data_IF_162516066780
#
_entry.id   IF_162516066780
#
_cell.length_a   1.000
_cell.length_b   1.000
_cell.length_c   1.000
_cell.angle_alpha   90.00
_cell.angle_beta   90.00
_cell.angle_gamma   90.00
#
_symmetry.space_group_name_H-M   'P 1'
#
loop_
_entity.id
_entity.type
_entity.pdbx_description
1 polymer ?
#
# COMPACT_ATOMS: atom_id res chain seq x y z
N UNK A 1 18.90 -13.53 -17.62
CA UNK A 1 18.41 -12.54 -18.50
C UNK A 1 18.05 -11.48 -17.74
N UNK A 2 17.64 -9.99 -17.91
CA UNK A 2 16.85 -9.21 -17.23
C UNK A 2 16.31 -9.37 -15.69
N UNK A 3 14.98 -10.38 -16.37
CA UNK A 3 14.45 -10.87 -15.06
C UNK A 3 15.24 -11.52 -14.07
N UNK A 4 16.54 -12.01 -14.43
CA UNK A 4 17.33 -12.64 -13.42
C UNK A 4 18.33 -11.62 -12.50
N UNK A 5 18.49 -10.62 -13.24
CA UNK A 5 19.68 -9.27 -12.69
C UNK A 5 18.23 -8.54 -11.70
N UNK A 6 17.30 -8.56 -12.30
CA UNK A 6 16.39 -7.96 -11.04
C UNK A 6 15.91 -8.78 -9.95
N UNK A 7 15.71 -10.30 -10.61
CA UNK A 7 15.57 -10.64 -8.92
C UNK A 7 16.85 -10.93 -7.94
N UNK A 8 18.20 -11.07 -8.88
CA UNK A 8 19.13 -10.82 -7.68
C UNK A 8 19.35 -9.27 -6.94
N UNK A 9 18.37 -8.51 -7.17
CA UNK A 9 18.21 -6.94 -7.01
C UNK A 9 17.56 -7.23 -5.36
N UNK A 10 16.36 -8.15 -5.65
CA UNK A 10 15.48 -8.29 -4.79
C UNK A 10 16.25 -8.94 -3.40
N UNK A 11 16.95 -10.08 -4.11
CA UNK A 11 17.28 -10.92 -3.06
C UNK A 11 19.02 -10.66 -2.42
N UNK A 12 19.36 -9.73 -3.04
CA UNK A 12 20.71 -9.03 -2.69
C UNK A 12 20.20 -9.06 -0.83
N UNK A 13 19.26 -7.74 -0.61
CA UNK A 13 19.30 -7.16 0.86
C UNK A 13 19.15 -8.56 2.11
N UNK A 14 18.32 -9.50 1.24
CA UNK A 14 18.31 -10.86 2.40
C UNK A 14 19.91 -11.50 2.98
N UNK A 15 20.64 -11.38 1.48
CA UNK A 15 21.83 -12.11 1.83
C UNK A 15 22.93 -11.18 2.38
N UNK A 16 22.68 -10.01 3.00
CA UNK A 16 23.13 -8.93 3.92
C UNK A 16 22.26 -9.13 5.50
N UNK A 17 21.46 -10.01 5.54
CA UNK A 17 20.98 -10.56 6.74
C UNK A 17 19.63 -9.90 7.14
N UNK A 18 18.98 -9.21 6.42
CA UNK A 18 17.84 -8.33 6.58
C UNK A 18 16.18 -9.47 6.58
N UNK A 19 15.54 -9.21 8.09
CA UNK A 19 14.82 -10.79 8.01
C UNK A 19 12.98 -10.04 7.03
N UNK A 20 13.25 -9.14 6.81
CA UNK A 20 12.21 -8.31 5.68
C UNK A 20 12.97 -7.78 4.58
N UNK A 21 12.53 -7.95 3.27
CA UNK A 21 12.69 -6.97 2.21
C UNK A 21 11.27 -6.65 1.58
N UNK A 22 11.51 -5.14 1.55
CA UNK A 22 9.95 -4.43 0.92
C UNK A 22 11.16 -4.52 -0.69
N UNK A 23 9.74 -5.02 -1.96
CA UNK A 23 10.25 -4.26 -3.10
C UNK A 23 9.33 -3.44 -3.91
N UNK A 24 9.67 -2.43 -3.70
CA UNK A 24 8.74 -1.56 -4.92
C UNK A 24 8.86 -1.40 -6.36
N UNK A 25 7.24 -2.06 -7.25
CA UNK A 25 7.11 -1.67 -8.17
C UNK A 25 6.40 -0.15 -8.64
N UNK A 26 7.15 0.53 -9.44
CA UNK A 26 6.54 1.91 -9.75
C UNK A 26 5.51 1.48 -11.02
N UNK A 27 4.87 2.18 -11.34
CA UNK A 27 4.09 2.79 -12.60
C UNK A 27 2.71 1.75 -12.13
N UNK A 28 2.01 2.49 -13.33
CA UNK A 28 0.69 1.57 -13.37
C UNK A 28 0.51 0.15 -13.46
N UNK A 29 0.18 -1.01 -12.83
CA UNK A 29 -0.15 -2.32 -13.54
C UNK A 29 -0.72 -2.34 -15.47
N UNK A 30 0.04 -2.86 -16.09
CA UNK A 30 0.22 -2.55 -17.48
C UNK A 30 0.80 -1.69 -18.25
N UNK A 31 1.57 -1.07 -17.63
CA UNK A 31 2.10 0.04 -18.23
C UNK A 31 3.55 -1.13 -19.10
N UNK A 32 4.09 -0.91 -20.15
CA UNK A 32 4.96 -1.49 -20.65
C UNK A 32 6.05 -1.83 -20.22
N UNK A 33 6.98 -0.47 -19.21
CA UNK A 33 8.11 -0.41 -18.89
C UNK A 33 8.05 -1.22 -17.36
N UNK A 34 7.05 -1.87 -16.59
CA UNK A 34 7.00 -2.29 -15.62
C UNK A 34 6.75 -3.98 -15.86
N UNK A 35 6.61 -4.52 -16.99
CA UNK A 35 6.43 -5.56 -17.24
C UNK A 35 7.64 -6.53 -17.08
N UNK A 36 8.92 -6.00 -16.63
CA UNK A 36 10.13 -6.89 -16.72
C UNK A 36 10.25 -7.20 -15.32
N UNK A 37 9.77 -6.26 -14.63
CA UNK A 37 9.62 -6.47 -13.21
C UNK A 37 8.51 -6.95 -12.40
N UNK A 38 7.16 -7.11 -12.90
CA UNK A 38 5.87 -8.26 -13.05
C UNK A 38 6.65 -9.19 -13.05
N UNK A 39 7.49 -9.64 -14.24
CA UNK A 39 7.56 -10.90 -14.43
C UNK A 39 9.02 -11.59 -13.64
N UNK A 40 9.59 -10.56 -13.15
CA UNK A 40 10.67 -10.69 -12.21
C UNK A 40 10.05 -10.95 -11.24
N UNK A 41 9.23 -10.29 -10.58
CA UNK A 41 8.28 -10.32 -9.24
C UNK A 41 7.67 -11.91 -8.93
N UNK A 42 6.47 -11.80 -10.17
CA UNK A 42 5.99 -13.70 -10.52
C UNK A 42 6.80 -14.66 -10.30
N UNK A 43 8.06 -14.85 -10.78
CA UNK A 43 9.07 -15.41 -10.38
C UNK A 43 9.74 -16.01 -9.22
N UNK A 44 9.96 -14.68 -8.37
CA UNK A 44 9.83 -14.94 -7.13
C UNK A 44 9.11 -15.30 -6.04
N UNK A 45 8.16 -15.25 -6.67
CA UNK A 45 6.71 -16.20 -5.89
C UNK A 45 6.60 -17.55 -6.17
N UNK A 46 6.99 -17.70 -7.35
CA UNK A 46 7.23 -19.12 -7.71
C UNK A 46 8.10 -20.19 -7.09
N UNK A 47 9.76 -19.30 -6.95
CA UNK A 47 10.83 -19.60 -6.33
C UNK A 47 10.85 -20.06 -4.74
N UNK A 48 9.79 -19.73 -4.26
CA UNK A 48 9.98 -18.94 -2.50
C UNK A 48 8.58 -19.98 -2.68
N UNK A 49 8.10 -19.93 -1.17
CA UNK A 49 7.03 -20.92 -0.16
C UNK A 49 6.47 -19.75 -0.52
N UNK A 50 5.35 -19.91 -0.31
CA UNK A 50 3.64 -18.96 -0.58
C UNK A 50 3.14 -17.95 0.49
N UNK A 51 4.20 -18.52 2.10
CA UNK A 51 4.43 -17.89 3.35
C UNK A 51 5.59 -16.87 3.37
N UNK A 52 6.70 -17.19 2.36
CA UNK A 52 7.22 -16.07 2.29
C UNK A 52 7.38 -14.96 1.71
N UNK A 53 6.64 -14.90 0.51
CA UNK A 53 6.09 -13.96 -0.50
C UNK A 53 4.51 -13.39 0.18
N UNK A 54 4.99 -11.67 0.57
CA UNK A 54 3.36 -11.14 0.31
C UNK A 54 3.48 -10.31 -0.74
N UNK A 55 2.51 -10.22 -1.90
CA UNK A 55 2.06 -9.74 -2.64
C UNK A 55 0.79 -8.23 -2.20
N UNK A 56 1.08 -7.28 -2.30
CA UNK A 56 0.29 -6.00 -1.76
C UNK A 56 0.11 -4.85 -3.10
N UNK A 57 -0.93 -4.79 -3.30
CA UNK A 57 -1.29 -4.08 -4.68
C UNK A 57 -2.23 -2.99 -4.11
N UNK A 58 -1.20 -1.85 -4.62
CA UNK A 58 -1.90 -0.33 -4.28
C UNK A 58 -2.72 0.21 -5.44
N UNK A 59 -4.38 0.24 -5.03
CA UNK A 59 -5.13 0.51 -6.12
C UNK A 59 -5.94 2.08 -5.60
N UNK A 60 -6.66 2.31 -6.74
CA UNK A 60 -7.58 3.85 -6.59
C UNK A 60 -8.85 3.09 -6.66
N UNK A 61 -9.61 3.69 -5.29
CA UNK A 61 -10.98 3.66 -5.22
C UNK A 61 -11.57 5.41 -5.10
N UNK A 62 -11.90 5.56 -6.29
CA UNK A 62 -12.14 7.02 -6.20
C UNK A 62 -13.58 7.08 -5.74
N UNK A 63 -13.94 8.22 -4.99
CA UNK A 63 -15.06 9.10 -5.06
C UNK A 63 -16.01 9.60 -6.35
N UNK A 64 -16.93 9.55 -6.92
CA UNK A 64 -17.66 9.99 -7.83
C UNK A 64 -19.10 10.85 -6.82
N UNK A 65 -18.55 12.26 -6.95
CA UNK A 65 -19.05 13.28 -6.61
C UNK A 65 -20.82 12.99 -7.11
N UNK A 66 -21.01 12.89 -8.27
CA UNK A 66 -22.11 13.11 -9.04
C UNK A 66 -23.27 11.53 -8.39
N UNK A 67 -22.31 10.73 -8.57
CA UNK A 67 -23.42 9.62 -7.53
C UNK A 67 -23.11 9.32 -6.61
N UNK A 68 -22.04 10.20 -5.98
CA UNK A 68 -22.09 10.52 -4.19
C UNK A 68 -22.05 8.77 -3.29
N UNK A 69 -20.61 8.21 -4.63
CA UNK A 69 -20.67 7.19 -4.05
C UNK A 69 -18.56 6.52 -4.32
N UNK A 70 -18.78 5.40 -3.78
CA UNK A 70 -17.15 4.46 -4.04
C UNK A 70 -17.29 4.01 -5.40
N UNK A 71 -16.60 3.84 -6.62
CA UNK A 71 -16.30 3.30 -7.43
C UNK A 71 -15.76 1.89 -7.30
N UNK A 72 -16.14 0.40 -7.17
CA UNK A 72 -14.96 -0.26 -7.08
C UNK A 72 -14.23 -0.60 -7.93
N UNK A 73 -15.24 -0.57 -9.44
CA UNK A 73 -14.92 -1.19 -10.70
C UNK A 73 -13.16 -0.67 -10.91
N UNK A 74 -12.41 0.52 -10.87
CA UNK A 74 -11.56 0.78 -11.30
C UNK A 74 -10.34 -0.37 -10.31
N UNK A 75 -10.70 -0.55 -9.04
CA UNK A 75 -9.78 -1.41 -8.18
C UNK A 75 -9.86 -2.75 -9.09
N UNK A 76 -10.87 -3.62 -8.91
CA UNK A 76 -11.25 -4.24 -9.63
C UNK A 76 -10.60 -4.44 -11.07
N UNK A 77 -10.28 -3.48 -12.20
CA UNK A 77 -10.10 -3.83 -13.47
C UNK A 77 -8.61 -3.85 -12.96
N UNK A 78 -7.81 -3.22 -11.88
CA UNK A 78 -6.11 -2.85 -11.75
C UNK A 78 -5.91 -4.34 -11.28
N UNK A 79 -6.82 -4.91 -10.43
CA UNK A 79 -6.54 -6.68 -9.82
C UNK A 79 -6.28 -7.18 -10.82
N UNK A 80 -7.55 -7.65 -12.04
CA UNK A 80 -7.84 -8.22 -13.22
C UNK A 80 -6.70 -8.09 -13.52
N UNK A 81 -6.06 -6.97 -14.35
CA UNK A 81 -4.77 -6.60 -14.92
C UNK A 81 -3.79 -7.35 -14.17
N UNK A 82 -3.29 -7.71 -13.44
CA UNK A 82 -2.17 -8.07 -12.37
C UNK A 82 -2.64 -9.41 -12.53
N UNK A 83 -3.73 -9.78 -12.45
CA UNK A 83 -4.10 -11.54 -12.48
C UNK A 83 -3.20 -12.00 -13.50
N UNK A 84 -4.13 -10.98 -14.84
CA UNK A 84 -3.58 -11.74 -16.02
C UNK A 84 -2.15 -11.82 -16.75
N UNK A 85 -1.39 -11.27 -15.67
CA UNK A 85 0.44 -11.45 -15.72
C UNK A 85 0.75 -12.56 -14.56
N UNK A 86 -0.26 -13.23 -14.02
CA UNK A 86 0.11 -14.12 -12.85
C UNK A 86 0.05 -14.25 -11.53
N UNK A 87 0.23 -12.96 -11.18
CA UNK A 87 0.40 -12.12 -10.07
C UNK A 87 -1.09 -12.27 -9.03
N UNK A 88 -1.48 -13.08 -8.33
CA UNK A 88 -2.93 -12.51 -7.22
C UNK A 88 -2.50 -11.99 -6.02
N UNK A 89 -2.51 -10.81 -6.09
CA UNK A 89 -2.62 -10.31 -4.44
C UNK A 89 -3.17 -10.51 -3.57
N UNK A 90 -2.61 -10.66 -2.14
CA UNK A 90 -2.76 -11.03 -1.18
C UNK A 90 -3.70 -9.44 -0.34
N UNK A 91 -3.02 -8.76 -0.14
CA UNK A 91 -3.65 -7.50 0.52
C UNK A 91 -3.72 -6.66 -0.84
N UNK A 92 -4.87 -6.05 -0.16
CA UNK A 92 -5.39 -4.79 -1.29
C UNK A 92 -5.37 -3.23 -0.51
N UNK A 93 -4.41 -2.37 -0.64
CA UNK A 93 -4.25 -0.84 0.10
C UNK A 93 -5.11 -0.19 -1.23
N UNK A 94 -6.33 0.17 -0.92
CA UNK A 94 -7.04 1.20 -1.55
C UNK A 94 -7.13 2.60 -1.37
N UNK A 95 -6.74 3.23 -2.03
CA UNK A 95 -6.60 5.04 -2.09
C UNK A 95 -8.45 5.50 -2.13
N UNK A 96 -8.47 5.80 -1.13
CA UNK A 96 -10.04 6.76 -1.14
C UNK A 96 -9.89 8.12 -0.62
N UNK A 97 -10.82 8.81 -0.52
CA UNK A 97 -10.84 10.34 0.07
C UNK A 97 -12.26 9.72 0.87
N UNK A 98 -13.12 8.54 1.14
CA UNK A 98 -13.58 8.08 2.00
C UNK A 98 -13.62 7.37 2.87
N UNK A 99 -14.12 6.77 3.94
CA UNK A 99 -14.05 5.66 4.70
C UNK A 99 -14.79 4.32 4.00
N UNK A 100 -13.78 3.61 3.97
CA UNK A 100 -14.68 2.30 3.04
C UNK A 100 -15.48 1.32 3.97
N UNK A 101 -16.85 1.18 3.63
CA UNK A 101 -17.71 0.38 3.96
C UNK A 101 -17.73 -1.07 4.14
N UNK A 102 -18.60 -1.65 4.72
CA UNK A 102 -18.60 -3.03 5.10
C UNK A 102 -18.76 -4.03 3.69
N UNK A 103 -19.82 -3.20 3.16
CA UNK A 103 -20.30 -3.56 1.76
C UNK A 103 -19.52 -3.16 0.89
N UNK A 104 -18.83 -2.34 0.16
CA UNK A 104 -17.98 -1.84 -0.39
C UNK A 104 -16.60 -3.24 -0.57
N UNK A 105 -16.04 -3.14 1.20
CA UNK A 105 -15.26 -3.99 1.37
C UNK A 105 -15.30 -5.25 1.10
N UNK A 106 -16.57 -5.95 1.28
CA UNK A 106 -17.20 -7.08 0.96
C UNK A 106 -17.35 -7.48 -0.79
N UNK A 107 -17.44 -6.43 -1.26
CA UNK A 107 -17.63 -6.24 -2.81
C UNK A 107 -16.05 -6.76 -3.35
N UNK A 108 -15.30 -5.30 -2.99
CA UNK A 108 -13.94 -5.64 -3.43
C UNK A 108 -13.43 -6.50 -3.13
N UNK A 109 -13.37 -7.61 -2.09
CA UNK A 109 -13.03 -8.88 -1.61
C UNK A 109 -13.66 -10.01 -2.90
N UNK A 110 -15.05 -10.28 -2.53
CA UNK A 110 -14.99 -11.14 -3.70
C UNK A 110 -14.58 -11.25 -5.01
N UNK A 111 -15.60 -9.99 -5.69
CA UNK A 111 -14.48 -9.66 -6.83
C UNK A 111 -12.89 -9.70 -7.31
N UNK A 112 -11.76 -9.20 -5.67
CA UNK A 112 -10.71 -9.24 -6.37
C UNK A 112 -9.95 -10.70 -5.92
N UNK A 113 -10.89 -11.59 -5.57
CA UNK A 113 -10.10 -13.09 -4.69
C UNK A 113 -9.24 -12.85 -3.41
N UNK A 114 -9.61 -11.75 -2.42
CA UNK A 114 -8.87 -11.49 -1.68
C UNK A 114 -10.29 -11.89 -0.20
N UNK A 115 -9.10 -11.57 0.86
CA UNK A 115 -10.35 -12.13 2.25
C UNK A 115 -10.56 -10.71 2.42
N UNK A 116 -11.80 -10.10 3.41
CA UNK A 116 -12.39 -8.65 3.49
C UNK A 116 -11.27 -8.06 4.44
N UNK A 117 -10.87 -8.72 5.67
CA UNK A 117 -9.65 -8.08 6.32
C UNK A 117 -8.34 -7.67 5.53
N UNK A 118 -8.72 -8.19 4.16
CA UNK A 118 -7.43 -7.86 3.62
C UNK A 118 -7.64 -6.63 2.29
N UNK A 119 -8.76 -6.39 2.52
CA UNK A 119 -8.78 -4.88 1.72
C UNK A 119 -8.60 -3.75 2.73
N UNK A 120 -7.42 -2.80 2.95
CA UNK A 120 -6.78 -1.97 3.67
C UNK A 120 -7.66 -0.87 3.21
N UNK A 121 -7.81 0.38 3.65
CA UNK A 121 -8.53 1.59 3.18
C UNK A 121 -7.09 2.57 3.52
N UNK A 122 -7.26 3.61 2.63
CA UNK A 122 -5.91 4.58 2.54
C UNK A 122 -6.49 5.42 2.40
N UNK A 123 -6.99 6.22 3.07
CA UNK A 123 -7.36 7.77 2.92
C UNK A 123 -6.93 8.72 2.75
N UNK A 124 -6.89 9.52 2.23
CA UNK A 124 -6.35 11.10 2.40
C UNK A 124 -6.06 11.36 3.23
N UNK A 125 -5.04 11.17 3.96
CA UNK A 125 -4.53 12.14 4.49
C UNK A 125 -4.23 13.71 4.86
N UNK A 126 -4.00 14.43 6.08
CA UNK A 126 -4.15 15.90 5.93
C UNK A 126 -2.19 15.83 5.60
N UNK A 127 -1.77 15.01 6.41
CA UNK A 127 -0.17 15.14 6.36
C UNK A 127 0.12 13.27 5.64
N UNK A 128 1.45 13.74 5.05
CA UNK A 128 1.94 11.61 4.56
C UNK A 128 2.51 11.52 6.15
N UNK A 129 3.13 11.51 6.61
CA UNK A 129 3.30 11.32 7.99
C UNK A 129 2.04 10.16 8.90
N UNK A 130 0.55 10.54 8.45
CA UNK A 130 -0.25 9.96 8.87
C UNK A 130 -0.55 9.10 8.53
N UNK A 131 0.17 8.52 7.43
CA UNK A 131 -0.32 7.53 6.15
C UNK A 131 -0.06 6.23 7.28
N UNK A 132 1.37 6.21 7.77
CA UNK A 132 2.06 4.91 8.74
C UNK A 132 0.92 4.27 10.00
N UNK A 133 0.79 5.32 10.35
CA UNK A 133 -0.34 4.88 11.97
C UNK A 133 -2.26 4.65 11.34
N UNK A 134 -2.27 5.44 10.10
CA UNK A 134 -3.87 4.88 9.34
C UNK A 134 -3.49 3.72 8.99
N UNK A 135 -2.32 2.86 8.01
CA UNK A 135 -2.24 1.59 7.57
C UNK A 135 -2.32 0.78 8.89
N UNK A 136 -1.33 0.81 10.00
CA UNK A 136 -1.93 0.24 10.93
C UNK A 136 -3.33 -0.14 11.45
N UNK A 137 -3.52 1.11 11.90
CA UNK A 137 -4.62 1.25 12.12
C UNK A 137 -5.82 0.21 11.26
N UNK A 138 -5.89 0.14 10.30
CA UNK A 138 -6.61 -0.30 9.11
C UNK A 138 -5.99 -1.74 9.50
N UNK A 139 -5.00 -2.37 9.79
CA UNK A 139 -4.48 -3.82 10.19
C UNK A 139 -3.85 -3.97 9.21
N UNK A 140 -3.19 -3.45 8.05
CA UNK A 140 -2.16 -3.79 7.35
C UNK A 140 -0.97 -4.97 7.80
N UNK A 141 -0.08 -4.23 8.82
CA UNK A 141 0.44 -4.85 9.52
C UNK A 141 0.11 -6.22 10.32
N UNK A 142 -1.11 -6.35 10.74
CA UNK A 142 -1.16 -7.69 11.26
C UNK A 142 -1.53 -8.55 9.74
N UNK A 143 -2.35 -8.01 9.24
CA UNK A 143 -2.21 -8.95 7.54
C UNK A 143 -1.28 -9.54 7.11
N UNK A 144 0.18 -8.68 7.35
CA UNK A 144 1.64 -9.06 6.44
C UNK A 144 2.03 -10.16 7.25
N UNK A 145 1.89 -9.35 8.47
CA UNK A 145 2.50 -10.86 9.87
C UNK A 145 1.73 -12.22 9.97
N UNK A 146 0.25 -11.90 9.94
CA UNK A 146 -0.40 -13.63 9.30
C UNK A 146 -0.26 -13.97 8.32
N UNK A 147 0.08 -13.20 7.03
CA UNK A 147 0.44 -13.91 5.80
C UNK A 147 1.83 -14.66 5.86
N UNK A 148 2.64 -14.08 6.38
CA UNK A 148 4.34 -14.17 6.68
C UNK A 148 4.52 -15.20 7.21
N UNK A 149 3.66 -15.41 8.93
CA UNK A 149 3.62 -16.25 9.59
C UNK A 149 4.64 -15.56 10.67
N UNK A 150 4.52 -14.02 10.76
CA UNK A 150 5.74 -13.54 11.71
C UNK A 150 4.51 -13.33 12.52
N UNK A 151 5.34 -13.29 13.84
CA UNK A 151 5.18 -12.61 15.43
C UNK A 151 4.49 -10.99 15.21
N UNK A 152 3.20 -10.72 15.40
CA UNK A 152 2.79 -9.33 15.40
C UNK A 152 3.29 -8.73 16.58
N UNK A 153 4.52 -7.92 16.52
CA UNK A 153 5.12 -6.97 18.16
C UNK A 153 4.06 -5.84 17.64
N UNK A 154 3.49 -5.26 18.74
CA UNK A 154 3.00 -4.01 18.82
C UNK A 154 3.79 -2.89 18.72
N UNK A 155 3.88 -1.92 17.68
CA UNK A 155 4.52 -0.92 17.08
C UNK A 155 4.67 0.47 18.38
N UNK A 156 6.00 0.58 18.39
CA UNK A 156 6.60 1.49 19.65
C UNK A 156 6.21 2.73 18.44
N UNK A 157 5.05 3.76 18.82
CA UNK A 157 4.53 4.77 17.72
C UNK A 157 4.68 6.10 18.43
N UNK A 158 4.97 6.31 19.59
CA UNK A 158 4.79 7.07 20.68
C UNK A 158 5.39 8.39 20.28
N UNK A 159 6.74 8.20 19.76
CA UNK A 159 7.83 9.24 18.86
C UNK A 159 7.07 9.80 17.93
N UNK A 160 6.70 8.62 17.10
CA UNK A 160 6.42 9.43 15.45
C UNK A 160 4.67 9.86 15.89
N UNK A 161 4.03 9.28 17.05
CA UNK A 161 2.61 10.06 16.98
C UNK A 161 2.77 11.51 17.56
N UNK A 162 4.05 12.30 18.59
CA UNK A 162 4.15 13.10 18.80
C UNK A 162 4.92 14.14 17.86
N UNK A 163 5.29 13.44 16.73
CA UNK A 163 6.01 14.39 15.74
C UNK A 163 4.81 14.43 14.78
N UNK A 164 3.67 13.87 14.57
CA UNK A 164 2.84 13.99 13.81
C UNK A 164 1.91 15.40 14.73
N UNK A 165 2.04 15.17 15.91
CA UNK A 165 1.32 16.29 16.56
C UNK A 165 1.87 17.98 16.50
N UNK A 166 3.07 17.82 16.59
CA UNK A 166 4.12 18.91 16.49
C UNK A 166 3.56 19.70 15.20
N UNK A 167 3.56 18.80 14.31
CA UNK A 167 3.36 19.12 12.68
C UNK A 167 2.00 19.71 12.48
N UNK A 168 1.00 19.24 13.27
CA UNK A 168 -0.50 19.90 13.01
C UNK A 168 -0.39 20.90 14.20
N UNK A 169 0.46 21.20 15.14
CA UNK A 169 0.45 22.67 16.11
C UNK A 169 0.81 23.48 15.30
N UNK A 170 1.82 23.36 14.51
CA UNK A 170 2.49 23.98 13.37
C UNK A 170 1.72 24.52 12.75
N UNK A 171 1.07 23.76 11.63
CA UNK A 171 0.16 24.24 11.19
C UNK A 171 -1.20 24.83 11.46
N UNK A 172 -1.98 24.57 12.34
CA UNK A 172 -2.58 25.30 12.93
C UNK A 172 -2.09 27.06 13.59
N UNK A 173 -1.10 27.12 14.06
CA UNK A 173 -0.40 28.62 14.18
C UNK A 173 -0.23 29.15 13.15
N UNK A 174 0.47 28.61 12.25
CA UNK A 174 0.66 29.54 10.84
C UNK A 174 -0.71 29.51 9.79
N UNK A 175 -1.54 28.56 9.90
CA UNK A 175 -2.95 29.18 9.55
C UNK A 175 -3.80 30.54 10.33
N UNK A 176 -3.65 30.27 11.66
CA UNK A 176 -4.27 31.54 12.01
C UNK A 176 -3.77 32.73 12.27
N UNK A 177 -2.49 32.72 12.45
CA UNK A 177 -1.63 33.71 12.33
C UNK A 177 -1.56 34.78 10.86
N UNK A 178 -1.78 35.38 10.76
CA UNK A 178 -1.38 36.05 9.44
C UNK A 178 0.01 36.80 8.98
N UNK A 179 0.80 35.27 9.56
CA UNK A 179 2.47 35.36 9.22
C UNK A 179 2.75 35.66 7.73
N UNK A 180 3.40 36.75 7.35
CA UNK A 180 4.19 36.32 6.06
C UNK A 180 4.75 35.12 5.45
N UNK A 181 4.44 33.72 4.66
CA UNK A 181 4.90 33.42 4.26
C UNK A 181 6.20 33.33 3.95
N UNK A 182 7.16 32.14 4.57
CA UNK A 182 8.76 32.34 4.42
C UNK A 182 8.66 31.85 2.93
N UNK A 183 9.83 32.36 1.74
CA UNK A 183 9.60 32.33 0.59
C UNK A 183 10.62 31.61 0.41
N UNK A 184 11.24 30.54 0.09
CA UNK A 184 12.16 29.24 -0.32
C UNK A 184 12.08 29.78 -2.04
N UNK A 185 13.18 29.90 -2.52
CA UNK A 185 13.59 29.99 -3.75
C UNK A 185 14.18 28.43 -4.26
N UNK A 186 13.75 27.43 -5.07
CA UNK A 186 14.31 26.02 -5.02
C UNK A 186 15.19 26.43 -6.35
#
# INVERSE_FOLDING_TARGET
HITNEIKEKVYSLGKDGADVVITEIGGTVGDIESLPFLEAIRQVGIENNPEDVVYIHVTLLPYITGSNELKSKPTQHSVKELQSLGIKPDILVCRTELPITENIRNKIALFCNVRPENVIANMTASNLYEVPLMLEKEGLATSICKHLKLEKIEPKNEEWEKMIEHFKNVDKKYKNEKNEKVKIAI
#
